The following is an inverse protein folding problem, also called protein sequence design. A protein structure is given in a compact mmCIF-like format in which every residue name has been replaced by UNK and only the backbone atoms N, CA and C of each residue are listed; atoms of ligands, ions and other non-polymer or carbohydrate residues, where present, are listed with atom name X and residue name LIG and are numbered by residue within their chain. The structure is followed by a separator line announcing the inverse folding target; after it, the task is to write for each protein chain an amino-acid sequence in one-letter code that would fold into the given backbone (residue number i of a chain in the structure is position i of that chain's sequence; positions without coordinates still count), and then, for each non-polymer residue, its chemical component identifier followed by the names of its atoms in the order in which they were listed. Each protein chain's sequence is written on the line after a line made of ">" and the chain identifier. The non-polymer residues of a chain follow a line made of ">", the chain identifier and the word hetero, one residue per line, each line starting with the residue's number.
data_IF_477039720849
#
_entry.id   IF_477039720849
#
_cell.length_a   1.000
_cell.length_b   1.000
_cell.length_c   1.000
_cell.angle_alpha   90.00
_cell.angle_beta   90.00
_cell.angle_gamma   90.00
#
_symmetry.space_group_name_H-M   'P 1'
#
loop_
_entity.id
_entity.type
_entity.pdbx_description
1 polymer ?
#
# COMPACT_ATOMS: atom_id res chain seq x y z
N UNK A 1 -16.19 19.24 63.32
CA UNK A 1 -17.12 18.69 61.98
C UNK A 1 -16.51 19.27 61.10
N UNK A 2 -16.77 18.60 60.02
CA UNK A 2 -16.32 19.07 58.62
C UNK A 2 -15.48 20.05 58.11
N UNK A 3 -14.43 19.99 57.10
CA UNK A 3 -14.35 20.19 55.81
C UNK A 3 -14.63 21.43 54.73
N UNK A 4 -13.67 22.01 53.96
CA UNK A 4 -12.68 21.37 53.04
C UNK A 4 -12.11 22.28 52.03
N UNK A 5 -11.09 21.69 51.60
CA UNK A 5 -10.34 22.37 50.04
C UNK A 5 -10.24 23.24 49.83
N UNK A 6 -9.06 23.70 49.62
CA UNK A 6 -8.13 24.22 48.26
C UNK A 6 -8.56 25.20 47.53
N UNK A 7 -7.89 25.96 46.91
CA UNK A 7 -8.25 26.62 45.48
C UNK A 7 -6.28 27.07 45.27
N UNK A 8 -6.01 26.16 44.25
CA UNK A 8 -4.75 27.08 44.27
C UNK A 8 -5.30 27.57 42.43
N UNK A 9 -4.83 28.60 42.14
CA UNK A 9 -5.15 29.74 40.58
C UNK A 9 -3.99 29.32 40.23
N UNK A 10 -3.82 28.33 39.43
CA UNK A 10 -2.66 28.00 37.88
C UNK A 10 -3.20 28.76 36.71
N UNK A 11 -2.74 30.01 36.31
CA UNK A 11 -3.11 30.40 35.33
C UNK A 11 -2.30 29.98 33.91
N UNK A 12 -3.29 29.44 33.25
CA UNK A 12 -2.63 28.24 31.81
C UNK A 12 -2.66 29.52 30.57
N UNK A 13 -1.54 30.27 30.21
CA UNK A 13 -1.44 30.30 29.27
C UNK A 13 -1.55 30.02 27.77
N UNK A 14 -2.88 30.40 27.08
CA UNK A 14 -3.08 30.03 25.43
C UNK A 14 -2.16 29.77 24.53
N UNK A 15 -1.56 29.05 24.79
CA UNK A 15 -0.48 28.36 23.58
C UNK A 15 -1.67 27.99 22.47
N UNK A 16 -1.73 28.64 21.51
CA UNK A 16 -2.56 28.16 20.05
C UNK A 16 -1.82 26.84 19.75
N UNK A 17 -2.57 25.61 19.94
CA UNK A 17 -1.75 24.21 19.60
C UNK A 17 -2.05 24.64 18.04
N UNK A 18 -0.87 24.44 17.14
CA UNK A 18 -0.93 23.95 16.35
C UNK A 18 -0.90 22.58 16.16
N UNK A 19 -1.79 21.75 16.15
CA UNK A 19 -2.19 20.33 16.07
C UNK A 19 -1.65 20.33 14.52
N UNK A 20 -0.66 19.77 14.27
CA UNK A 20 -0.26 19.17 13.08
C UNK A 20 -1.08 18.23 12.99
N UNK A 21 -2.15 17.82 12.36
CA UNK A 21 -3.19 16.62 11.46
C UNK A 21 -2.03 15.74 11.82
N UNK A 22 -1.80 14.83 12.79
CA UNK A 22 -1.50 13.51 13.00
C UNK A 22 -2.35 12.70 12.78
N UNK A 23 -1.97 12.24 11.44
CA UNK A 23 -2.76 11.29 10.88
C UNK A 23 -2.20 12.14 9.07
N UNK A 24 -1.45 11.20 9.19
CA UNK A 24 -0.68 11.37 7.47
C UNK A 24 -1.95 10.79 7.26
N UNK A 25 -2.27 11.48 5.58
CA UNK A 25 -3.44 10.84 4.62
C UNK A 25 -3.34 9.70 4.78
N UNK A 26 -3.95 9.27 5.04
CA UNK A 26 -4.44 7.54 4.48
C UNK A 26 -4.32 7.19 3.51
N UNK A 27 -3.36 7.11 2.14
CA UNK A 27 -3.18 6.67 0.96
C UNK A 27 -4.10 5.30 0.68
N UNK A 28 -4.61 5.48 -0.68
CA UNK A 28 -5.21 4.39 -0.76
C UNK A 28 -5.12 3.83 -2.20
N UNK A 29 -5.28 2.57 -2.45
CA UNK A 29 -4.83 2.35 -4.10
C UNK A 29 -5.90 1.72 -4.60
N UNK A 30 -6.15 1.43 -6.07
CA UNK A 30 -6.96 0.63 -6.47
C UNK A 30 -5.84 -0.32 -7.51
N UNK A 31 -6.09 -1.56 -7.60
CA UNK A 31 -5.16 -2.79 -8.35
C UNK A 31 -6.40 -3.39 -9.60
N UNK A 32 -6.74 -2.81 -10.59
CA UNK A 32 -7.30 -3.25 -11.60
C UNK A 32 -6.18 -4.53 -12.28
N UNK A 33 -7.02 -6.02 -11.95
CA UNK A 33 -6.34 -6.78 -12.97
C UNK A 33 -7.07 -6.68 -14.23
N UNK A 34 -5.87 -6.64 -15.09
CA UNK A 34 -6.98 -6.86 -16.39
C UNK A 34 -7.40 -7.86 -17.18
N UNK A 35 -8.21 -7.88 -18.05
CA UNK A 35 -9.04 -9.10 -18.46
C UNK A 35 -8.04 -10.27 -19.22
N UNK A 36 -6.60 -9.76 -19.85
CA UNK A 36 -5.78 -10.91 -20.18
C UNK A 36 -5.20 -11.52 -19.10
N UNK A 37 -4.66 -11.49 -17.99
CA UNK A 37 -4.39 -11.42 -16.46
C UNK A 37 -4.73 -12.71 -16.25
N UNK A 38 -3.62 -14.00 -16.29
CA UNK A 38 -4.10 -15.60 -15.93
C UNK A 38 -2.69 -15.99 -15.17
N UNK A 39 -2.75 -16.69 -14.77
CA UNK A 39 -1.58 -17.77 -13.83
C UNK A 39 -0.26 -17.69 -14.36
N UNK A 40 -0.07 -17.46 -15.66
CA UNK A 40 1.75 -17.51 -15.93
C UNK A 40 2.03 -16.26 -16.55
N UNK A 41 0.38 -15.34 -16.58
CA UNK A 41 1.04 -13.85 -17.10
C UNK A 41 0.36 -12.79 -16.68
N UNK A 42 0.53 -11.88 -15.66
CA UNK A 42 -0.14 -10.70 -15.06
C UNK A 42 0.11 -9.69 -15.17
N UNK A 43 -0.99 -8.87 -15.48
CA UNK A 43 -1.14 -7.34 -15.99
C UNK A 43 -1.89 -6.51 -14.67
N UNK A 44 -1.70 -5.65 -13.90
CA UNK A 44 -2.08 -5.05 -13.26
C UNK A 44 -2.06 -3.35 -13.66
N UNK A 45 -3.18 -2.52 -13.93
CA UNK A 45 -3.31 -1.40 -13.51
C UNK A 45 -3.74 -0.77 -11.91
N UNK A 46 -2.67 0.15 -11.37
CA UNK A 46 -2.22 0.87 -10.11
C UNK A 46 -2.64 2.16 -10.23
N UNK A 47 -3.65 2.77 -9.49
CA UNK A 47 -3.90 3.63 -9.82
C UNK A 47 -3.96 4.48 -8.02
N UNK A 48 -3.24 5.42 -7.84
CA UNK A 48 -2.68 6.01 -6.14
C UNK A 48 -2.72 7.59 -6.24
N UNK A 49 -2.87 7.92 -4.67
CA UNK A 49 -2.68 9.60 -5.15
C UNK A 49 -1.50 9.54 -5.41
N UNK A 50 -0.60 10.48 -6.41
CA UNK A 50 0.61 10.92 -7.45
C UNK A 50 1.02 9.75 -7.80
N UNK A 51 2.55 10.19 -8.57
CA UNK A 51 3.07 9.50 -9.41
C UNK A 51 4.01 8.18 -8.62
N UNK A 52 3.60 7.06 -9.50
CA UNK A 52 4.52 5.50 -9.21
C UNK A 52 5.65 5.33 -9.97
N UNK A 53 7.02 5.60 -9.45
CA UNK A 53 7.92 5.40 -9.92
C UNK A 53 8.42 4.00 -9.98
N UNK A 54 8.27 3.38 -9.27
CA UNK A 54 8.29 1.39 -9.14
C UNK A 54 7.28 0.64 -8.64
N UNK A 55 7.15 -0.56 -8.95
CA UNK A 55 6.45 -1.66 -8.26
C UNK A 55 7.16 -2.99 -8.06
N UNK A 56 6.69 -3.49 -7.02
CA UNK A 56 6.96 -4.57 -6.78
C UNK A 56 6.04 -5.83 -6.25
N UNK A 57 5.95 -7.17 -6.51
CA UNK A 57 5.04 -7.91 -6.19
C UNK A 57 5.61 -9.00 -5.13
N UNK A 58 5.06 -9.49 -4.18
CA UNK A 58 5.32 -10.57 -3.23
C UNK A 58 4.45 -11.64 -3.48
N UNK A 59 4.45 -12.84 -3.49
CA UNK A 59 3.55 -14.01 -3.54
C UNK A 59 3.84 -14.77 -2.25
N UNK A 60 3.17 -15.57 -1.62
CA UNK A 60 3.13 -16.58 -0.65
C UNK A 60 4.25 -17.52 -0.53
N UNK A 61 5.05 -18.12 -1.63
CA UNK A 61 5.81 -18.84 -1.26
C UNK A 61 6.54 -19.86 -2.96
N UNK A 62 7.00 -18.41 -3.47
CA UNK A 62 7.85 -18.46 -4.91
C UNK A 62 9.02 -18.79 -4.71
N UNK A 63 9.36 -19.83 -4.98
CA UNK A 63 10.98 -20.61 -4.76
C UNK A 63 11.91 -19.54 -5.67
N UNK A 64 11.43 -18.88 -6.50
CA UNK A 64 11.65 -17.85 -7.38
C UNK A 64 11.72 -16.61 -6.78
N UNK A 65 11.36 -16.44 -5.42
CA UNK A 65 11.41 -15.15 -4.87
C UNK A 65 12.95 -14.30 -4.29
N UNK A 66 13.02 -13.56 -4.79
CA UNK A 66 14.47 -12.84 -4.34
C UNK A 66 14.69 -12.51 -3.30
N UNK A 67 15.70 -12.16 -2.88
CA UNK A 67 16.36 -11.37 -1.50
C UNK A 67 15.30 -10.82 -0.84
N UNK A 68 14.66 -10.96 0.27
CA UNK A 68 13.31 -9.95 0.73
C UNK A 68 11.71 -10.69 0.02
N UNK A 69 11.78 -11.18 -0.97
CA UNK A 69 10.11 -11.65 -1.04
C UNK A 69 9.80 -11.13 -2.58
N UNK A 70 10.28 -9.74 -2.51
CA UNK A 70 9.77 -8.88 -3.79
C UNK A 70 10.06 -8.66 -4.88
N UNK A 71 9.43 -8.72 -6.05
CA UNK A 71 10.13 -8.91 -7.25
C UNK A 71 9.26 -7.70 -7.96
N UNK A 72 10.10 -7.13 -8.79
CA UNK A 72 9.87 -5.84 -9.59
C UNK A 72 9.04 -6.03 -10.69
N UNK A 73 7.90 -5.56 -10.77
CA UNK A 73 7.25 -5.40 -12.09
C UNK A 73 7.82 -4.25 -13.15
N UNK A 74 7.34 -5.11 -14.41
CA UNK A 74 8.17 -4.11 -15.53
C UNK A 74 6.76 -2.98 -15.50
N UNK A 75 7.08 -1.79 -16.02
CA UNK A 75 6.24 -0.73 -16.13
C UNK A 75 5.87 -0.75 -18.06
N UNK A 76 4.63 -1.12 -18.02
CA UNK A 76 4.17 -1.21 -19.55
C UNK A 76 3.78 0.34 -20.32
N UNK A 77 2.33 0.67 -20.04
CA UNK A 77 2.12 1.92 -20.41
C UNK A 77 0.75 2.54 -19.20
N UNK A 78 1.38 3.79 -19.37
CA UNK A 78 0.32 4.83 -18.22
C UNK A 78 0.47 4.05 -16.82
N UNK A 79 -0.55 3.46 -16.35
CA UNK A 79 -0.58 3.23 -14.79
C UNK A 79 -0.42 1.45 -14.82
N UNK A 80 -0.05 1.11 -15.62
CA UNK A 80 0.09 -0.38 -16.20
C UNK A 80 1.00 -1.09 -15.79
N UNK A 81 1.04 -2.20 -14.87
CA UNK A 81 2.46 -3.08 -14.85
C UNK A 81 2.27 -4.20 -14.61
N UNK A 82 3.46 -4.96 -15.04
CA UNK A 82 3.22 -6.34 -16.16
C UNK A 82 4.44 -7.34 -14.85
N UNK A 83 3.74 -8.84 -14.60
CA UNK A 83 4.39 -9.21 -14.21
C UNK A 83 4.49 -10.98 -15.07
N UNK A 84 6.02 -10.96 -15.11
CA UNK A 84 6.13 -12.01 -16.47
C UNK A 84 7.05 -13.23 -15.07
N UNK A 85 6.18 -14.67 -14.46
CA UNK A 85 6.76 -15.20 -13.51
C UNK A 85 7.14 -16.33 -14.16
N UNK A 86 8.24 -17.18 -14.04
CA UNK A 86 8.55 -18.27 -14.52
C UNK A 86 7.85 -19.41 -14.09
N UNK A 87 7.33 -19.30 -12.99
CA UNK A 87 6.37 -20.43 -13.06
C UNK A 87 4.98 -19.61 -12.52
N UNK A 88 3.75 -20.63 -12.72
CA UNK A 88 2.57 -20.02 -12.11
C UNK A 88 2.60 -19.21 -11.02
N UNK A 89 1.61 -18.64 -11.03
CA UNK A 89 1.32 -17.80 -9.99
C UNK A 89 1.19 -17.76 -8.33
N UNK A 90 1.25 -17.43 -7.70
CA UNK A 90 1.58 -17.94 -6.16
C UNK A 90 0.50 -17.23 -5.11
N UNK A 91 -0.91 -17.18 -5.69
CA UNK A 91 -1.55 -15.69 -4.92
C UNK A 91 -1.64 -15.90 -3.06
N UNK A 92 -2.02 -15.14 -2.15
CA UNK A 92 -2.13 -13.50 -2.47
C UNK A 92 -0.91 -13.02 -3.19
N UNK A 93 -1.04 -11.95 -3.35
CA UNK A 93 -0.55 -10.91 -3.82
C UNK A 93 -0.28 -9.58 -2.88
N UNK A 94 1.25 -9.02 -2.41
CA UNK A 94 1.35 -8.24 -1.99
C UNK A 94 1.72 -7.10 -2.76
N UNK A 95 1.75 -5.66 -3.09
CA UNK A 95 2.44 -5.05 -3.88
C UNK A 95 3.26 -3.85 -2.71
N UNK A 96 4.91 -3.31 -3.40
CA UNK A 96 5.19 -2.62 -2.95
C UNK A 96 5.41 -1.15 -3.86
N UNK A 97 4.73 -0.15 -3.68
CA UNK A 97 4.90 0.69 -4.73
C UNK A 97 5.88 1.97 -4.12
N UNK A 98 6.75 2.88 -5.31
CA UNK A 98 7.76 3.74 -4.44
C UNK A 98 6.86 4.54 -5.31
N UNK A 99 6.70 6.06 -4.42
CA UNK A 99 6.54 7.13 -5.47
C UNK A 99 7.64 8.06 -5.69
N UNK A 100 7.50 9.38 -7.13
CA UNK A 100 8.37 10.28 -7.10
C UNK A 100 9.63 10.51 -6.18
N UNK A 101 8.92 10.72 -4.72
CA UNK A 101 10.09 11.33 -3.55
C UNK A 101 10.54 10.00 -3.18
N UNK A 102 10.43 8.68 -3.77
CA UNK A 102 11.42 7.44 -3.03
C UNK A 102 10.50 6.73 -1.88
N UNK A 103 9.63 7.25 -1.41
CA UNK A 103 8.46 6.84 -0.33
C UNK A 103 8.30 5.66 -0.68
N UNK A 104 8.43 5.09 0.35
CA UNK A 104 7.73 3.10 -0.36
C UNK A 104 6.21 2.85 0.73
N UNK A 105 5.22 2.65 0.12
CA UNK A 105 4.09 1.83 0.51
C UNK A 105 3.92 0.05 0.24
N UNK A 106 3.21 -0.18 1.15
CA UNK A 106 3.18 -1.73 0.96
C UNK A 106 1.54 -1.57 0.96
N UNK A 107 1.01 -2.52 -0.11
CA UNK A 107 -0.45 -2.82 -0.09
C UNK A 107 -0.15 -4.49 0.43
N UNK A 108 -0.81 -5.00 1.36
CA UNK A 108 -0.64 -6.21 1.53
C UNK A 108 -2.27 -7.13 1.34
N UNK A 109 -1.32 -8.02 0.81
CA UNK A 109 -2.39 -9.33 0.47
C UNK A 109 -3.86 -8.84 -0.52
N UNK A 110 -3.23 -7.65 -1.49
CA UNK A 110 -4.47 -7.20 -1.62
C UNK A 110 -5.01 -7.88 -2.99
N UNK A 111 -4.89 -8.67 -3.94
CA UNK A 111 -5.16 -9.86 -5.06
C UNK A 111 -5.33 -11.11 -4.36
N UNK A 112 -6.16 -11.91 -3.89
CA UNK A 112 -6.33 -12.99 -3.23
C UNK A 112 -6.33 -14.28 -4.13
N UNK A 113 -6.33 -15.52 -3.24
CA UNK A 113 -6.30 -16.65 -4.00
C UNK A 113 -6.90 -16.80 -5.44
N UNK A 114 -8.46 -16.50 -5.03
CA UNK A 114 -9.28 -16.96 -6.42
C UNK A 114 -9.41 -15.46 -6.92
N UNK A 115 -8.58 -14.97 -6.90
CA UNK A 115 -8.46 -13.33 -8.10
C UNK A 115 -9.20 -13.91 -9.36
N UNK A 116 -10.01 -12.79 -9.86
CA UNK A 116 -10.22 -13.05 -11.83
C UNK A 116 -9.91 -11.62 -12.21
N UNK A 117 -9.67 -12.00 -13.82
CA UNK A 117 -9.47 -10.90 -14.60
C UNK A 117 -10.57 -9.95 -14.56
N UNK A 118 -9.95 -8.73 -15.17
CA UNK A 118 -11.05 -7.55 -15.03
C UNK A 118 -11.99 -6.93 -13.98
N UNK A 119 -10.98 -7.07 -12.83
CA UNK A 119 -11.08 -6.85 -11.48
C UNK A 119 -10.67 -5.93 -10.73
N UNK A 120 -11.39 -5.46 -10.17
CA UNK A 120 -10.87 -4.14 -9.52
C UNK A 120 -10.73 -4.56 -8.39
N UNK A 121 -9.38 -4.42 -6.77
CA UNK A 121 -9.14 -4.69 -5.88
C UNK A 121 -8.65 -3.30 -5.02
N UNK A 122 -8.75 -3.07 -3.79
CA UNK A 122 -8.79 -1.74 -3.26
C UNK A 122 -7.89 -2.03 -2.23
N UNK A 123 -7.31 -1.49 -1.59
CA UNK A 123 -6.36 -1.25 -0.42
C UNK A 123 -5.79 -0.03 0.19
N UNK A 124 -5.70 0.34 1.70
CA UNK A 124 -4.84 0.86 2.36
C UNK A 124 -3.29 0.68 2.23
N UNK A 125 -2.61 1.77 1.88
CA UNK A 125 -1.35 2.43 1.72
C UNK A 125 -0.75 2.61 2.79
N UNK A 126 0.31 1.54 3.67
CA UNK A 126 1.21 1.55 4.80
C UNK A 126 2.31 1.90 4.78
N UNK A 127 3.29 3.15 4.80
CA UNK A 127 4.10 3.54 4.81
C UNK A 127 5.53 2.41 4.86
N UNK A 128 6.54 2.12 4.16
CA UNK A 128 7.15 1.31 4.45
C UNK A 128 8.57 1.60 4.90
#
# INVERSE_FOLDING_TARGET
>A
MASRLFALSASLALLSLLIPSAHGKSKTASFHVEEGSNNIYFSVNIKCDGDITAVSLMQTDSPYSRENGWQPLTHNFGTVWRFDPLDPTMPPFSFQITDSQNNKFVAKDVIPPNWKPDTVYTANLIQA
#
